data_IF_523612816406
#
_entry.id   IF_523612816406
#
_cell.length_a   1.000
_cell.length_b   1.000
_cell.length_c   1.000
_cell.angle_alpha   90.00
_cell.angle_beta   90.00
_cell.angle_gamma   90.00
#
_symmetry.space_group_name_H-M   'P 1'
#
loop_
_entity.id
_entity.type
_entity.pdbx_description
1 polymer ?
#
# COMPACT_ATOMS: atom_id res chain seq x y z
N UNK A 1 52.21 -38.05 41.23
CA UNK A 1 52.67 -38.43 40.60
C UNK A 1 52.76 -38.76 38.90
N UNK A 2 53.48 -38.38 38.47
CA UNK A 2 54.55 -37.06 38.30
C UNK A 2 54.27 -35.62 37.37
N UNK A 3 53.67 -34.87 37.33
CA UNK A 3 54.91 -33.91 37.62
C UNK A 3 55.04 -33.39 36.27
N UNK A 4 55.33 -31.95 35.41
CA UNK A 4 55.80 -30.98 35.99
C UNK A 4 55.13 -29.61 36.42
N UNK A 5 54.70 -28.80 37.35
CA UNK A 5 56.02 -27.56 37.93
C UNK A 5 56.31 -26.52 36.75
N UNK A 6 56.09 -24.99 37.31
CA UNK A 6 56.37 -24.36 38.68
C UNK A 6 56.12 -23.30 38.47
N UNK A 7 55.14 -22.26 39.60
CA UNK A 7 55.19 -21.62 40.15
C UNK A 7 55.42 -19.49 39.74
N UNK A 8 55.16 -18.91 40.49
CA UNK A 8 54.79 -18.24 41.56
C UNK A 8 54.43 -16.94 41.99
N UNK A 9 53.50 -16.54 43.43
CA UNK A 9 53.43 -15.12 43.87
C UNK A 9 53.63 -13.54 43.34
N UNK A 10 52.85 -13.00 43.52
CA UNK A 10 51.38 -12.75 44.50
C UNK A 10 51.75 -11.84 45.47
N UNK A 11 50.37 -11.06 46.25
CA UNK A 11 49.91 -10.45 47.67
C UNK A 11 48.74 -10.13 47.68
N UNK A 12 47.55 -9.67 47.83
CA UNK A 12 47.04 -9.47 49.32
C UNK A 12 47.13 -7.85 49.87
N UNK A 13 46.70 -7.46 50.21
CA UNK A 13 45.62 -7.91 51.05
C UNK A 13 44.19 -7.04 51.46
N UNK A 14 43.10 -7.05 51.74
CA UNK A 14 41.95 -6.34 52.82
C UNK A 14 41.55 -5.35 52.71
N UNK A 15 40.23 -5.18 53.06
CA UNK A 15 39.24 -4.16 54.06
C UNK A 15 38.91 -3.15 54.08
N UNK A 16 37.83 -2.79 53.89
CA UNK A 16 37.26 -1.78 55.31
C UNK A 16 36.60 -0.32 54.53
N UNK A 17 35.41 0.22 54.90
CA UNK A 17 34.39 1.15 54.98
C UNK A 17 34.63 2.08 55.57
N UNK A 18 34.07 3.24 55.26
CA UNK A 18 33.57 4.81 55.81
C UNK A 18 32.27 5.38 55.41
N UNK A 19 31.85 5.66 56.31
CA UNK A 19 30.24 6.52 55.87
C UNK A 19 30.76 8.22 56.62
N UNK A 20 29.85 8.97 55.57
CA UNK A 20 29.33 10.30 56.32
C UNK A 20 30.21 11.53 55.33
N UNK A 21 29.53 12.71 54.81
CA UNK A 21 28.08 13.61 55.31
C UNK A 21 28.54 15.18 55.82
N UNK A 22 28.33 15.97 55.39
CA UNK A 22 28.62 17.01 55.63
C UNK A 22 30.04 18.28 54.96
N UNK A 23 29.62 19.57 54.74
CA UNK A 23 28.85 20.33 55.37
C UNK A 23 28.53 21.83 54.06
N UNK A 24 27.68 21.99 53.36
CA UNK A 24 27.04 23.35 53.52
C UNK A 24 27.88 24.84 53.21
N UNK A 25 27.69 25.79 52.53
CA UNK A 25 27.13 27.31 52.99
C UNK A 25 27.87 27.93 51.27
N UNK A 26 27.00 29.45 51.38
CA UNK A 26 25.61 29.66 51.33
C UNK A 26 25.65 30.49 49.97
N UNK A 27 24.29 31.09 50.11
CA UNK A 27 23.77 32.72 49.41
C UNK A 27 24.58 33.18 47.89
N UNK A 28 23.51 33.82 46.71
CA UNK A 28 22.76 34.79 47.55
C UNK A 28 21.43 34.76 46.09
N UNK A 29 20.33 35.70 46.16
CA UNK A 29 19.32 35.85 45.91
C UNK A 29 19.27 37.19 45.05
N UNK A 30 18.19 36.85 44.02
CA UNK A 30 17.57 38.33 43.99
C UNK A 30 16.70 37.98 42.48
N UNK A 31 15.30 37.85 42.00
CA UNK A 31 13.94 38.99 42.91
C UNK A 31 13.89 39.84 41.55
N UNK A 32 12.11 39.33 41.54
CA UNK A 32 11.30 40.26 41.07
C UNK A 32 9.99 39.47 39.63
N UNK A 33 8.84 38.93 40.05
CA UNK A 33 7.85 39.43 39.73
C UNK A 33 7.28 39.57 38.79
N UNK A 34 6.07 39.46 38.40
CA UNK A 34 4.92 39.68 37.32
C UNK A 34 4.16 38.56 36.82
N UNK A 35 3.45 37.91 36.36
CA UNK A 35 1.68 38.62 37.12
C UNK A 35 1.01 37.53 36.61
N UNK A 36 -0.08 37.25 37.77
CA UNK A 36 -1.05 36.20 36.82
C UNK A 36 -2.83 36.99 36.37
N UNK A 37 -3.00 35.95 35.49
CA UNK A 37 -4.41 36.00 34.52
C UNK A 37 -5.19 34.74 34.04
N UNK A 38 -5.68 34.25 34.50
CA UNK A 38 -6.59 32.96 34.34
C UNK A 38 -8.15 33.83 34.03
N UNK A 39 -8.94 33.52 32.93
CA UNK A 39 -10.32 33.97 33.15
C UNK A 39 -10.97 31.95 32.52
N UNK A 40 -11.85 31.52 33.28
CA UNK A 40 -12.21 30.29 32.25
C UNK A 40 -13.21 30.80 31.50
N UNK A 41 -13.59 29.95 30.39
CA UNK A 41 -14.94 29.58 30.11
C UNK A 41 -15.87 28.64 30.37
N UNK A 42 -17.28 29.51 30.72
CA UNK A 42 -18.42 28.57 30.67
C UNK A 42 -19.56 28.79 29.64
N UNK A 43 -20.55 28.06 29.35
CA UNK A 43 -21.42 27.89 28.56
C UNK A 43 -22.65 28.08 29.49
N UNK A 44 -23.59 28.61 28.83
CA UNK A 44 -25.28 28.67 29.31
C UNK A 44 -26.25 27.85 27.73
N UNK A 45 -26.80 27.93 27.99
CA UNK A 45 -27.69 26.99 26.87
C UNK A 45 -29.43 28.08 26.07
N UNK A 46 -30.36 27.15 25.68
CA UNK A 46 -31.05 27.72 24.51
C UNK A 46 -32.61 28.61 24.67
N UNK A 47 -32.99 28.87 23.48
CA UNK A 47 -34.35 29.58 22.87
C UNK A 47 -34.39 31.20 23.47
N UNK A 48 -35.16 31.56 22.87
CA UNK A 48 -35.93 31.45 21.74
C UNK A 48 -37.01 32.92 21.25
N UNK A 49 -37.13 32.63 20.14
CA UNK A 49 -38.79 33.53 19.75
C UNK A 49 -38.40 34.95 19.15
N UNK A 50 -39.45 35.33 17.78
CA UNK A 50 -39.88 36.24 16.95
C UNK A 50 -38.92 37.71 16.80
N UNK A 51 -38.80 38.14 15.14
CA UNK A 51 -38.60 39.74 14.48
C UNK A 51 -39.01 39.56 13.10
N UNK A 52 -39.89 39.79 12.32
CA UNK A 52 -40.14 40.22 11.21
C UNK A 52 -39.11 40.80 10.38
N UNK A 53 -39.18 40.54 9.37
CA UNK A 53 -38.74 41.68 8.04
C UNK A 53 -38.18 40.49 6.88
N UNK A 54 -38.98 40.71 5.77
CA UNK A 54 -38.89 40.08 4.57
C UNK A 54 -38.88 41.25 3.51
N UNK A 55 -37.90 40.92 2.67
CA UNK A 55 -37.20 40.98 1.10
C UNK A 55 -37.25 39.88 0.03
N UNK A 56 -38.76 40.07 -0.47
CA UNK A 56 -38.81 39.21 -1.68
C UNK A 56 -38.25 39.39 -3.04
N UNK A 57 -37.11 38.94 -3.55
CA UNK A 57 -36.82 39.28 -5.38
C UNK A 57 -37.36 38.04 -6.14
N UNK A 58 -38.07 38.45 -7.00
CA UNK A 58 -38.82 37.24 -7.80
C UNK A 58 -37.91 37.40 -9.13
N UNK A 59 -37.80 36.35 -9.52
CA UNK A 59 -37.48 35.72 -11.38
C UNK A 59 -38.79 35.32 -11.49
N UNK A 60 -39.03 35.96 -12.75
CA UNK A 60 -39.91 35.69 -13.52
C UNK A 60 -40.12 34.70 -14.34
N UNK A 61 -40.72 33.72 -15.21
CA UNK A 61 -40.61 32.60 -15.63
C UNK A 61 -42.15 32.91 -16.87
N UNK A 62 -42.11 32.70 -18.57
CA UNK A 62 -42.64 32.33 -19.15
C UNK A 62 -42.28 33.17 -20.58
N UNK A 63 -42.95 32.46 -22.27
CA UNK A 63 -43.43 31.09 -22.41
C UNK A 63 -42.61 30.83 -23.14
N UNK A 64 -43.85 29.63 -24.10
CA UNK A 64 -43.59 28.67 -24.97
C UNK A 64 -44.14 29.89 -26.26
N UNK A 65 -44.07 29.29 -27.50
CA UNK A 65 -44.51 29.70 -28.50
C UNK A 65 -44.56 28.40 -29.82
N UNK A 66 -45.55 28.47 -30.73
CA UNK A 66 -45.65 27.14 -31.65
C UNK A 66 -45.39 27.41 -33.33
N UNK A 67 -45.06 26.07 -33.59
CA UNK A 67 -45.33 25.58 -35.18
C UNK A 67 -45.47 26.77 -36.38
N UNK A 68 -45.17 26.96 -37.31
CA UNK A 68 -45.09 25.91 -38.68
C UNK A 68 -44.58 26.40 -39.63
N UNK A 69 -44.05 25.77 -40.70
CA UNK A 69 -44.26 24.14 -41.55
C UNK A 69 -42.99 24.81 -42.97
N UNK A 70 -43.06 23.89 -43.29
CA UNK A 70 -42.42 23.07 -44.94
C UNK A 70 -42.17 21.70 -45.16
N UNK A 71 -43.67 21.05 -45.48
CA UNK A 71 -43.40 20.13 -46.52
C UNK A 71 -42.70 19.71 -48.36
N UNK A 72 -42.03 18.73 -48.14
CA UNK A 72 -41.72 18.65 -50.06
C UNK A 72 -41.28 16.96 -49.79
N UNK A 73 -41.39 17.27 -50.74
CA UNK A 73 -42.50 16.01 -51.55
C UNK A 73 -41.74 14.55 -51.93
N UNK A 74 -42.00 13.13 -51.83
CA UNK A 74 -41.76 12.04 -52.23
C UNK A 74 -40.98 11.59 -54.02
N UNK A 75 -39.43 11.77 -53.87
CA UNK A 75 -38.86 10.80 -54.85
C UNK A 75 -38.30 9.66 -54.98
N UNK A 76 -38.55 8.35 -55.13
CA UNK A 76 -38.21 6.88 -54.86
C UNK A 76 -36.53 7.11 -55.41
N UNK A 77 -35.85 5.97 -54.78
CA UNK A 77 -35.12 4.65 -55.77
C UNK A 77 -33.80 5.31 -55.67
N UNK A 78 -32.73 4.71 -54.75
CA UNK A 78 -31.89 3.70 -54.48
C UNK A 78 -31.20 4.30 -53.33
N UNK A 79 -31.72 2.56 -53.18
CA UNK A 79 -30.34 1.99 -51.88
C UNK A 79 -29.09 1.97 -51.85
N UNK A 80 -28.04 2.20 -51.30
CA UNK A 80 -26.96 2.49 -50.71
C UNK A 80 -26.87 1.60 -49.52
N UNK A 81 -25.69 0.71 -49.36
CA UNK A 81 -26.00 -0.50 -48.51
C UNK A 81 -25.37 0.37 -47.01
N UNK A 82 -25.72 0.86 -45.86
CA UNK A 82 -25.40 0.89 -45.02
C UNK A 82 -24.62 0.06 -43.77
N UNK A 83 -23.24 0.76 -43.05
CA UNK A 83 -22.53 -0.76 -42.96
C UNK A 83 -23.19 -1.52 -41.93
N UNK A 84 -22.77 -2.92 -41.49
CA UNK A 84 -23.93 -3.52 -40.93
C UNK A 84 -23.90 -3.04 -39.40
N UNK A 85 -24.83 -3.42 -38.87
CA UNK A 85 -25.12 -3.22 -37.52
C UNK A 85 -25.18 -4.30 -36.45
N UNK A 86 -24.83 -5.14 -36.74
CA UNK A 86 -24.29 -6.54 -36.19
C UNK A 86 -22.94 -6.68 -35.83
N UNK A 87 -22.32 -6.31 -34.57
CA UNK A 87 -21.44 -7.42 -33.90
C UNK A 87 -21.11 -7.03 -32.44
N UNK A 88 -21.93 -6.19 -31.82
CA UNK A 88 -21.36 -5.60 -30.38
C UNK A 88 -22.84 -6.08 -29.28
N UNK A 89 -23.82 -6.83 -29.86
CA UNK A 89 -24.56 -7.36 -28.80
C UNK A 89 -23.82 -9.48 -28.46
N UNK A 90 -22.61 -9.58 -29.29
CA UNK A 90 -22.78 -10.85 -28.74
C UNK A 90 -21.59 -11.12 -28.02
N UNK A 91 -20.73 -10.29 -28.08
CA UNK A 91 -19.62 -9.93 -27.12
C UNK A 91 -19.94 -9.95 -25.38
N UNK A 92 -20.98 -9.22 -25.09
CA UNK A 92 -21.64 -8.54 -23.81
C UNK A 92 -22.36 -10.08 -23.06
N UNK A 93 -22.84 -10.47 -23.99
CA UNK A 93 -23.90 -11.81 -23.91
C UNK A 93 -22.74 -13.37 -23.24
N UNK A 94 -22.11 -13.10 -24.29
CA UNK A 94 -20.83 -14.13 -23.97
C UNK A 94 -19.95 -13.77 -22.73
N UNK A 95 -19.45 -12.82 -22.29
CA UNK A 95 -19.01 -12.59 -21.35
C UNK A 95 -19.81 -12.73 -19.71
N UNK A 96 -21.39 -12.27 -20.00
CA UNK A 96 -22.34 -12.53 -19.12
C UNK A 96 -22.56 -13.63 -19.02
N UNK A 97 -22.34 -14.68 -19.62
CA UNK A 97 -22.81 -16.23 -19.30
C UNK A 97 -21.30 -16.35 -18.77
N UNK A 98 -20.07 -16.36 -19.28
CA UNK A 98 -18.82 -17.14 -18.71
C UNK A 98 -18.64 -16.30 -16.84
N UNK A 99 -18.79 -15.36 -17.15
CA UNK A 99 -18.94 -14.63 -15.48
C UNK A 99 -20.04 -15.73 -14.47
N UNK A 100 -20.98 -15.96 -14.63
CA UNK A 100 -22.00 -16.65 -14.25
C UNK A 100 -21.37 -18.29 -13.77
N UNK A 101 -20.51 -18.87 -14.29
CA UNK A 101 -19.77 -19.93 -14.70
C UNK A 101 -18.49 -19.67 -13.58
N UNK A 102 -17.96 -18.95 -13.23
CA UNK A 102 -16.65 -17.97 -12.41
C UNK A 102 -17.68 -18.38 -10.74
N UNK A 103 -17.26 -19.31 -9.71
CA UNK A 103 -17.49 -19.21 -8.48
C UNK A 103 -17.27 -17.60 -7.22
N UNK A 104 -16.25 -16.80 -8.13
CA UNK A 104 -16.00 -15.39 -7.60
C UNK A 104 -17.20 -14.93 -7.92
N UNK A 105 -17.59 -14.80 -8.95
CA UNK A 105 -18.06 -13.48 -9.92
C UNK A 105 -19.90 -13.80 -10.15
N UNK A 106 -20.50 -15.18 -10.03
CA UNK A 106 -21.93 -15.06 -9.76
C UNK A 106 -22.01 -14.44 -8.43
N UNK A 107 -23.62 -14.46 -8.94
CA UNK A 107 -24.02 -13.46 -7.84
C UNK A 107 -25.02 -14.39 -7.09
N UNK A 108 -24.39 -14.30 -5.31
CA UNK A 108 -24.87 -15.02 -4.60
C UNK A 108 -26.40 -14.54 -3.58
N UNK A 109 -27.43 -14.81 -3.82
CA UNK A 109 -28.97 -14.18 -3.11
C UNK A 109 -28.87 -14.24 -1.65
N UNK A 110 -27.44 -15.12 -0.92
CA UNK A 110 -27.39 -15.92 0.25
C UNK A 110 -26.73 -15.79 0.90
N UNK A 111 -25.77 -14.88 1.14
CA UNK A 111 -25.05 -14.20 2.20
C UNK A 111 -24.93 -12.58 2.32
N UNK A 112 -26.01 -12.43 3.83
CA UNK A 112 -26.28 -11.36 3.88
C UNK A 112 -25.53 -11.30 5.25
N UNK A 113 -25.04 -12.55 5.68
CA UNK A 113 -24.30 -12.77 7.18
C UNK A 113 -22.70 -13.28 6.68
N UNK A 114 -22.17 -12.72 7.23
CA UNK A 114 -20.07 -13.52 6.97
C UNK A 114 -20.31 -15.02 7.47
N UNK A 115 -20.93 -15.31 8.60
CA UNK A 115 -20.75 -16.78 9.35
C UNK A 115 -22.06 -17.72 8.40
N UNK A 116 -21.72 -18.91 8.47
CA UNK A 116 -20.48 -19.59 8.48
C UNK A 116 -19.36 -19.22 7.22
N UNK A 117 -18.41 -19.21 7.37
CA UNK A 117 -17.13 -18.83 6.33
C UNK A 117 -17.33 -20.11 5.32
N UNK A 118 -17.41 -19.56 4.33
CA UNK A 118 -17.24 -20.71 3.17
C UNK A 118 -16.16 -20.54 2.40
N UNK A 119 -15.05 -19.51 2.27
CA UNK A 119 -13.43 -19.52 1.92
C UNK A 119 -12.58 -19.32 3.18
N UNK A 120 -12.18 -20.39 3.78
CA UNK A 120 -11.33 -20.03 4.88
C UNK A 120 -10.12 -19.83 4.97
N UNK A 121 -9.24 -19.66 3.42
CA UNK A 121 -8.37 -19.51 2.96
C UNK A 121 -7.98 -18.15 2.51
N UNK A 122 -9.34 -17.46 1.81
CA UNK A 122 -9.35 -16.26 1.93
C UNK A 122 -9.59 -15.65 2.95
N UNK A 123 -10.69 -15.95 3.63
CA UNK A 123 -10.48 -15.31 4.99
C UNK A 123 -9.12 -15.19 5.82
N UNK A 124 -8.55 -16.19 5.89
CA UNK A 124 -7.00 -16.24 7.03
C UNK A 124 -6.50 -15.15 6.43
N UNK A 125 -5.64 -14.90 4.42
CA UNK A 125 -5.53 -13.96 4.22
C UNK A 125 -5.98 -12.44 4.79
N UNK A 126 -7.49 -11.99 4.88
CA UNK A 126 -7.86 -10.84 5.24
C UNK A 126 -7.41 -10.96 6.52
N UNK A 127 -7.52 -11.97 7.36
CA UNK A 127 -6.65 -11.93 8.86
C UNK A 127 -5.71 -11.17 8.96
N UNK A 128 -4.66 -12.30 8.08
CA UNK A 128 -3.61 -11.69 7.99
C UNK A 128 -2.97 -10.39 7.77
N UNK A 129 -3.82 -9.51 7.06
CA UNK A 129 -3.73 -8.27 6.22
C UNK A 129 -4.32 -7.42 7.73
N UNK A 130 -5.34 -7.59 8.21
CA UNK A 130 -5.98 -7.05 9.65
C UNK A 130 -4.93 -7.19 10.63
N UNK A 131 -3.85 -7.99 10.65
CA UNK A 131 -3.05 -8.10 11.80
C UNK A 131 -1.58 -7.57 11.60
N UNK A 132 -1.38 -7.00 9.96
CA UNK A 132 -0.53 -6.21 9.44
C UNK A 132 -1.10 -4.52 9.42
N UNK A 133 -2.34 -4.26 9.69
CA UNK A 133 -2.84 -2.68 10.09
C UNK A 133 -1.57 -2.11 10.68
N UNK A 134 -1.13 -0.85 10.27
CA UNK A 134 -0.40 0.18 10.26
C UNK A 134 -0.95 1.68 10.20
N UNK A 135 -0.32 2.73 10.61
CA UNK A 135 -0.10 4.08 9.94
C UNK A 135 0.73 4.97 9.41
N UNK A 136 0.75 5.84 9.10
CA UNK A 136 1.83 6.46 8.40
C UNK A 136 2.78 7.19 9.61
N UNK A 137 2.59 7.74 11.06
CA UNK A 137 2.81 8.27 11.69
C UNK A 137 3.45 7.21 12.77
N UNK A 138 3.15 6.04 12.71
CA UNK A 138 4.53 5.00 13.03
C UNK A 138 5.75 4.62 12.56
N UNK A 139 6.06 5.79 11.58
CA UNK A 139 7.34 5.81 11.03
C UNK A 139 8.14 7.25 11.30
N UNK A 140 8.77 7.17 12.17
CA UNK A 140 9.66 8.25 12.40
C UNK A 140 10.79 8.98 11.53
N UNK A 141 10.43 10.01 10.96
CA UNK A 141 10.82 10.19 9.83
C UNK A 141 12.30 11.36 10.35
N UNK A 142 12.29 12.03 11.72
CA UNK A 142 13.13 12.47 12.06
C UNK A 142 14.73 12.69 11.91
N UNK A 143 15.16 11.33 11.74
CA UNK A 143 16.88 11.24 11.15
C UNK A 143 17.04 11.38 9.88
N UNK A 144 15.56 10.87 9.11
CA UNK A 144 16.13 10.64 7.54
C UNK A 144 16.65 12.34 6.70
N UNK A 145 16.26 13.61 7.24
CA UNK A 145 16.62 14.64 6.60
C UNK A 145 18.25 15.22 6.53
N UNK A 146 18.32 14.48 8.10
CA UNK A 146 20.43 14.66 8.15
C UNK A 146 20.88 13.64 7.03
N UNK A 147 20.12 12.38 7.25
CA UNK A 147 20.58 11.62 5.88
C UNK A 147 20.66 11.57 4.35
N UNK A 148 19.62 12.56 4.19
CA UNK A 148 19.06 12.58 2.91
C UNK A 148 20.31 13.97 2.38
N UNK A 149 20.49 14.79 3.55
CA UNK A 149 21.04 16.57 3.13
C UNK A 149 22.66 16.12 2.50
N UNK A 150 22.95 14.74 3.55
CA UNK A 150 24.56 14.05 3.36
C UNK A 150 24.55 13.37 1.74
N UNK A 151 23.25 13.05 1.17
CA UNK A 151 23.20 11.98 -0.50
C UNK A 151 24.14 12.83 -1.24
N UNK A 152 24.49 12.77 -2.57
CA UNK A 152 25.17 13.37 -3.52
C UNK A 152 23.63 13.26 -4.28
N UNK A 153 24.39 14.60 -5.32
CA UNK A 153 22.65 14.52 -6.31
C UNK A 153 21.99 13.82 -6.95
N UNK A 154 23.18 12.47 -7.39
CA UNK A 154 22.52 11.58 -8.20
C UNK A 154 21.90 10.32 -7.27
N UNK A 155 22.29 10.16 -5.94
CA UNK A 155 21.21 9.54 -5.35
C UNK A 155 19.87 10.23 -4.61
N UNK A 156 20.18 11.69 -4.53
CA UNK A 156 18.63 12.64 -4.22
C UNK A 156 17.70 12.51 -5.41
N UNK A 157 18.39 12.40 -6.46
CA UNK A 157 17.55 12.53 -7.99
C UNK A 157 16.76 10.97 -8.18
N UNK A 158 17.38 10.01 -7.57
CA UNK A 158 17.22 8.62 -7.81
C UNK A 158 15.94 8.56 -6.89
N UNK A 159 16.00 8.97 -5.40
CA UNK A 159 14.99 8.77 -4.62
C UNK A 159 13.34 9.46 -4.75
N UNK A 160 14.17 11.10 -4.91
CA UNK A 160 12.80 11.58 -5.29
C UNK A 160 12.19 11.10 -6.41
N UNK A 161 12.88 10.60 -7.85
CA UNK A 161 11.88 9.98 -8.93
C UNK A 161 11.11 8.84 -8.98
N UNK A 162 11.51 8.09 -7.94
CA UNK A 162 11.12 6.48 -7.69
C UNK A 162 9.78 7.58 -6.16
N UNK A 163 9.94 7.87 -5.37
CA UNK A 163 9.02 8.53 -4.55
C UNK A 163 8.20 8.99 -5.25
N UNK A 164 8.04 10.04 -6.07
CA UNK A 164 7.11 10.56 -7.58
C UNK A 164 6.60 9.41 -8.25
N UNK A 165 7.09 8.71 -8.61
CA UNK A 165 6.47 7.47 -9.25
C UNK A 165 5.40 6.60 -8.10
N UNK A 166 5.89 6.14 -6.91
CA UNK A 166 5.05 5.79 -6.00
C UNK A 166 3.92 6.32 -5.54
N UNK A 167 3.58 7.85 -5.47
CA UNK A 167 2.83 8.83 -4.85
C UNK A 167 1.96 8.94 -5.70
N UNK A 168 2.18 8.23 -7.15
CA UNK A 168 1.34 8.16 -8.25
C UNK A 168 0.36 7.28 -8.65
N UNK A 169 1.40 5.99 -8.58
CA UNK A 169 0.60 4.88 -8.46
C UNK A 169 -0.02 4.03 -7.50
N UNK A 170 0.23 4.52 -6.37
CA UNK A 170 -1.15 3.59 -5.55
C UNK A 170 -2.47 4.04 -5.79
N UNK A 171 -2.51 5.45 -6.49
CA UNK A 171 -3.73 5.73 -6.59
C UNK A 171 -4.68 4.97 -7.39
N UNK A 172 -3.65 4.81 -8.70
CA UNK A 172 -4.08 4.05 -9.79
C UNK A 172 -4.71 2.46 -9.67
N UNK A 173 -4.10 1.71 -8.65
CA UNK A 173 -4.37 0.54 -7.90
C UNK A 173 -5.42 0.70 -6.94
N UNK A 174 -5.72 1.50 -6.33
CA UNK A 174 -7.36 2.02 -5.69
C UNK A 174 -7.97 2.16 -6.76
N UNK A 175 -8.27 3.00 -7.55
CA UNK A 175 -9.30 3.31 -8.93
C UNK A 175 -9.32 1.56 -9.16
N UNK A 176 -8.76 0.56 -9.57
CA UNK A 176 -8.92 -0.39 -9.55
C UNK A 176 -9.66 -1.08 -9.04
N UNK A 177 -8.97 -1.05 -7.94
CA UNK A 177 -9.75 -2.01 -6.51
C UNK A 177 -11.39 -1.68 -6.53
N UNK A 178 -11.22 0.01 -6.17
CA UNK A 178 -12.81 0.31 -6.26
C UNK A 178 -13.92 -0.10 -7.37
N UNK A 179 -13.51 0.42 -8.10
CA UNK A 179 -14.29 0.35 -9.51
C UNK A 179 -14.43 -0.77 -10.57
N UNK A 180 -13.43 -1.78 -10.02
CA UNK A 180 -13.55 -3.43 -10.81
C UNK A 180 -13.47 -4.45 -9.95
N UNK A 181 -12.37 -4.43 -9.04
CA UNK A 181 -12.60 -5.78 -8.20
C UNK A 181 -13.35 -6.26 -7.20
N UNK A 182 -13.52 -4.94 -6.13
CA UNK A 182 -14.34 -5.03 -4.98
C UNK A 182 -16.34 -5.36 -5.62
N UNK A 183 -16.03 -5.18 -6.71
CA UNK A 183 -17.48 -4.57 -7.47
C UNK A 183 -17.98 -6.05 -7.89
N UNK A 184 -17.30 -6.59 -8.87
CA UNK A 184 -17.19 -7.50 -9.81
C UNK A 184 -17.42 -9.09 -9.25
N UNK A 185 -16.28 -8.86 -7.74
CA UNK A 185 -16.17 -9.70 -7.06
C UNK A 185 -17.56 -10.10 -5.79
N UNK A 186 -18.10 -11.48 -6.04
CA UNK A 186 -19.30 -11.44 -5.27
C UNK A 186 -19.16 -12.05 -3.66
N UNK A 187 -17.80 -12.95 -3.80
CA UNK A 187 -17.58 -13.10 -2.29
C UNK A 187 -17.14 -12.96 -1.89
N UNK A 188 -17.75 -12.54 -0.13
CA UNK A 188 -17.55 -11.19 0.89
C UNK A 188 -16.36 -11.57 1.60
N UNK A 189 -15.93 -12.78 1.72
CA UNK A 189 -14.21 -13.29 2.33
C UNK A 189 -13.58 -12.12 1.39
N UNK A 190 -13.90 -12.30 0.59
CA UNK A 190 -12.79 -11.20 -0.70
C UNK A 190 -13.04 -10.13 -1.02
N UNK A 191 -14.06 -9.92 -0.78
CA UNK A 191 -14.65 -7.95 -0.13
C UNK A 191 -14.07 -7.59 0.56
N UNK A 192 -14.31 -8.30 2.19
CA UNK A 192 -13.35 -7.96 2.80
C UNK A 192 -11.98 -7.89 3.03
N UNK A 193 -10.91 -8.54 2.21
CA UNK A 193 -9.65 -8.21 2.06
C UNK A 193 -9.93 -7.08 1.13
N UNK A 194 -10.37 -6.98 -0.16
CA UNK A 194 -9.96 -5.56 -0.80
C UNK A 194 -10.50 -4.53 0.00
N UNK A 195 -11.53 -4.64 0.61
CA UNK A 195 -11.83 -3.50 1.22
C UNK A 195 -10.72 -2.95 2.14
N UNK A 196 -9.89 -4.08 2.74
CA UNK A 196 -8.73 -3.88 3.70
C UNK A 196 -8.01 -2.95 3.03
N UNK A 197 -7.72 -3.69 1.87
CA UNK A 197 -6.37 -3.48 0.56
C UNK A 197 -6.84 -2.15 0.82
N UNK A 198 -7.95 -1.61 0.07
CA UNK A 198 -8.11 -0.32 -0.34
C UNK A 198 -7.59 0.87 0.77
N UNK A 199 -7.80 0.09 2.13
CA UNK A 199 -7.42 1.18 2.96
C UNK A 199 -6.06 1.84 3.67
N UNK A 200 -5.32 0.16 3.15
CA UNK A 200 -3.70 0.10 3.65
C UNK A 200 -3.13 0.76 2.00
N UNK A 201 -3.82 0.85 0.72
CA UNK A 201 -3.12 1.65 -0.48
C UNK A 201 -3.10 3.19 -0.50
N UNK A 202 -4.33 3.64 0.76
CA UNK A 202 -4.34 5.13 0.94
C UNK A 202 -2.91 5.36 1.96
N UNK A 203 -3.30 4.57 2.84
CA UNK A 203 -1.88 4.54 4.34
C UNK A 203 -0.11 4.70 3.30
N UNK A 204 0.09 3.75 2.10
CA UNK A 204 0.99 3.90 1.33
C UNK A 204 1.27 5.35 0.74
N UNK A 205 -0.29 6.06 0.22
CA UNK A 205 -0.33 7.21 -0.40
C UNK A 205 0.14 8.07 0.39
N UNK A 206 -0.50 8.26 1.52
CA UNK A 206 0.13 9.02 2.58
C UNK A 206 1.38 9.29 2.78
N UNK A 207 1.78 8.05 3.30
CA UNK A 207 3.00 7.60 3.50
C UNK A 207 3.90 8.46 2.37
N UNK A 208 4.21 7.77 0.98
CA UNK A 208 5.07 8.44 0.04
C UNK A 208 4.43 10.10 -0.07
N UNK A 209 3.42 10.40 0.17
CA UNK A 209 3.04 12.23 0.43
C UNK A 209 4.13 13.08 1.64
N UNK A 210 4.10 12.22 2.36
CA UNK A 210 5.36 12.47 3.68
C UNK A 210 6.40 12.35 3.17
N UNK A 211 6.61 11.72 3.04
CA UNK A 211 8.34 11.36 2.18
C UNK A 211 8.67 12.60 1.25
N UNK A 212 7.96 12.68 0.20
CA UNK A 212 7.99 13.69 -0.84
C UNK A 212 8.28 15.26 -0.30
N UNK A 213 6.76 15.35 0.69
CA UNK A 213 7.11 16.69 1.90
C UNK A 213 8.18 16.76 2.77
N UNK A 214 8.74 16.03 3.06
CA UNK A 214 10.33 15.88 4.41
C UNK A 214 11.45 16.16 3.24
N UNK A 215 11.31 15.44 2.45
CA UNK A 215 12.77 15.62 1.57
C UNK A 215 12.59 16.52 0.64
N UNK A 216 11.85 17.09 0.42
CA UNK A 216 11.52 18.30 -0.97
C UNK A 216 10.62 19.55 -0.52
N UNK A 217 12.05 20.39 0.17
CA UNK A 217 11.69 21.76 0.17
C UNK A 217 11.04 22.81 -0.42
N UNK A 218 11.32 22.69 -1.68
CA UNK A 218 11.02 23.58 -2.89
C UNK A 218 10.08 23.08 -3.55
N UNK A 219 8.70 24.38 -3.33
CA UNK A 219 7.07 23.86 -3.64
C UNK A 219 7.16 23.65 -5.06
N UNK A 220 8.12 24.53 -6.41
CA UNK A 220 8.03 23.89 -7.36
C UNK A 220 8.58 22.62 -7.79
N UNK A 221 9.79 22.32 -7.18
CA UNK A 221 10.17 20.73 -7.62
C UNK A 221 9.51 19.73 -7.11
N UNK A 222 8.58 19.84 -5.92
CA UNK A 222 7.58 18.93 -5.23
C UNK A 222 5.95 18.99 -5.75
N UNK A 223 5.77 19.91 -6.52
CA UNK A 223 5.00 19.95 -7.52
C UNK A 223 5.14 19.73 -8.77
N UNK A 224 6.38 19.40 -9.60
CA UNK A 224 7.18 18.56 -10.86
C UNK A 224 6.37 17.19 -10.18
N UNK A 225 7.22 17.08 -9.27
CA UNK A 225 7.64 15.75 -8.65
C UNK A 225 6.05 14.80 -8.45
N UNK A 226 4.85 15.71 -7.77
CA UNK A 226 3.44 15.04 -7.43
C UNK A 226 2.66 14.86 -8.96
N UNK A 227 2.89 15.78 -10.00
CA UNK A 227 2.88 15.49 -11.31
C UNK A 227 3.39 14.23 -12.54
N UNK A 228 4.10 13.61 -11.40
CA UNK A 228 5.11 12.67 -12.68
C UNK A 228 4.07 11.40 -13.67
N UNK A 229 3.16 11.42 -13.45
CA UNK A 229 2.13 11.17 -14.75
C UNK A 229 2.22 11.61 -15.90
N UNK A 230 2.12 12.91 -15.85
CA UNK A 230 1.99 14.18 -16.94
C UNK A 230 3.52 14.20 -17.16
N UNK A 231 4.35 14.55 -15.70
CA UNK A 231 5.61 15.42 -15.84
C UNK A 231 7.21 14.54 -16.51
N UNK A 232 6.77 12.92 -16.66
CA UNK A 232 7.82 11.84 -16.56
C UNK A 232 7.32 10.74 -17.42
N UNK A 233 7.55 10.81 -18.63
CA UNK A 233 7.52 9.74 -19.59
C UNK A 233 7.27 8.14 -19.67
N UNK A 234 8.04 7.73 -18.17
CA UNK A 234 8.12 6.30 -17.97
C UNK A 234 7.19 6.30 -16.37
N UNK A 235 7.24 7.27 -15.88
CA UNK A 235 6.20 6.93 -14.76
C UNK A 235 4.30 7.00 -15.87
N UNK A 236 4.50 7.59 -17.42
CA UNK A 236 3.19 7.54 -17.87
C UNK A 236 3.57 6.70 -18.43
N UNK A 237 4.25 6.07 -19.15
CA UNK A 237 4.28 4.51 -19.79
C UNK A 237 3.40 3.36 -18.73
N UNK A 238 4.07 3.20 -17.60
CA UNK A 238 3.72 2.17 -16.44
C UNK A 238 2.12 2.71 -16.13
N UNK A 239 1.88 4.00 -16.29
CA UNK A 239 0.61 4.26 -15.67
C UNK A 239 -0.45 4.50 -16.46
N UNK A 240 0.14 4.21 -17.95
CA UNK A 240 -1.20 4.06 -19.15
C UNK A 240 -1.36 2.58 -19.56
N UNK A 241 0.02 1.58 -19.18
CA UNK A 241 -0.17 -0.12 -18.84
C UNK A 241 -1.31 -0.37 -18.22
N UNK A 242 -1.39 0.53 -16.77
CA UNK A 242 -2.17 -0.29 -15.65
C UNK A 242 -3.41 0.34 -16.26
N UNK A 243 -3.53 1.65 -16.25
CA UNK A 243 -5.24 2.34 -16.59
C UNK A 243 -5.68 1.49 -17.56
N UNK A 244 -4.68 1.17 -19.14
CA UNK A 244 -5.67 0.22 -20.14
C UNK A 244 -6.15 -1.01 -19.18
N UNK A 245 -5.73 -1.83 -18.29
CA UNK A 245 -6.11 -2.99 -17.70
C UNK A 245 -7.49 -2.72 -17.06
N UNK A 246 -7.33 -1.29 -16.41
CA UNK A 246 -8.25 -0.64 -15.55
C UNK A 246 -9.84 -0.25 -16.50
N UNK A 247 -9.35 0.39 -17.59
CA UNK A 247 -10.33 0.36 -18.54
C UNK A 247 -10.86 -0.49 -19.32
N UNK A 248 -9.90 -1.52 -19.70
CA UNK A 248 -10.55 -2.81 -20.97
C UNK A 248 -11.80 -3.35 -20.20
N UNK A 249 -13.01 -3.48 -21.65
CA UNK A 249 -13.89 -4.07 -21.31
C UNK A 249 -13.85 -5.60 -21.55
N UNK A 250 -12.72 -5.89 -22.76
CA UNK A 250 -12.54 -6.80 -23.60
C UNK A 250 -11.94 -8.44 -22.75
N UNK A 251 -10.91 -7.48 -22.00
CA UNK A 251 -9.67 -8.33 -21.15
C UNK A 251 -10.53 -9.35 -20.08
N UNK A 252 -10.67 -10.14 -20.12
CA UNK A 252 -11.19 -11.44 -19.29
C UNK A 252 -11.13 -11.27 -17.60
N UNK A 253 -11.54 -11.62 -16.47
CA UNK A 253 -11.04 -10.90 -15.22
C UNK A 253 -9.67 -12.21 -14.94
N UNK A 254 -9.65 -12.83 -15.50
CA UNK A 254 -8.61 -13.86 -14.84
C UNK A 254 -7.06 -13.14 -15.27
N UNK A 255 -7.21 -12.57 -16.91
CA UNK A 255 -6.14 -12.00 -17.54
C UNK A 255 -6.26 -10.63 -16.10
N UNK A 256 -6.91 -9.78 -15.95
CA UNK A 256 -6.74 -8.97 -15.62
C UNK A 256 -5.93 -9.18 -13.84
N UNK A 257 -6.71 -10.35 -13.51
CA UNK A 257 -5.73 -11.09 -12.11
C UNK A 257 -4.61 -10.94 -11.97
N UNK A 258 -3.98 -11.34 -13.44
CA UNK A 258 -2.39 -11.14 -13.67
C UNK A 258 -1.61 -10.17 -13.96
N UNK A 259 -3.00 -9.34 -14.72
CA UNK A 259 -2.30 -7.81 -14.85
C UNK A 259 -2.03 -7.19 -14.14
N UNK A 260 -3.45 -7.10 -12.65
CA UNK A 260 -2.96 -6.54 -11.68
C UNK A 260 -1.89 -7.28 -10.37
N UNK A 261 -2.14 -8.48 -10.50
CA UNK A 261 -0.61 -9.25 -9.90
C UNK A 261 1.01 -9.00 -10.59
N UNK A 262 1.03 -8.73 -11.82
CA UNK A 262 2.28 -8.21 -12.07
C UNK A 262 2.30 -6.31 -11.91
N UNK A 263 1.27 -5.52 -11.25
CA UNK A 263 1.55 -4.38 -10.93
C UNK A 263 2.17 -4.29 -9.81
N UNK A 264 1.70 -5.15 -8.56
CA UNK A 264 1.91 -4.95 -7.10
C UNK A 264 3.25 -6.00 -7.04
N UNK A 265 3.19 -6.71 -7.56
CA UNK A 265 4.23 -7.75 -7.61
C UNK A 265 5.81 -7.81 -8.53
N UNK A 266 5.85 -6.98 -9.80
CA UNK A 266 7.25 -6.91 -10.44
C UNK A 266 6.88 -5.01 -10.73
N UNK A 267 6.08 -3.86 -11.18
CA UNK A 267 6.20 -3.04 -11.35
C UNK A 267 6.63 -1.86 -10.42
N UNK A 268 6.67 -2.56 -8.91
CA UNK A 268 7.59 -2.29 -7.49
C UNK A 268 8.62 -3.01 -7.14
N UNK A 269 8.56 -4.04 -7.79
CA UNK A 269 9.36 -4.92 -7.36
C UNK A 269 11.07 -4.47 -7.20
N UNK A 270 11.75 -4.27 -8.05
CA UNK A 270 13.32 -3.66 -8.36
C UNK A 270 13.20 -2.25 -7.52
N UNK A 271 12.24 -1.63 -7.50
CA UNK A 271 12.04 0.02 -6.39
C UNK A 271 12.02 -0.33 -5.21
N UNK A 272 11.57 -1.26 -4.50
CA UNK A 272 11.50 -1.94 -3.34
C UNK A 272 13.04 -2.35 -3.29
N UNK A 273 13.45 -3.59 -3.59
CA UNK A 273 15.08 -3.55 -3.67
C UNK A 273 16.12 -2.49 -3.71
N UNK A 274 15.72 -1.27 -4.52
CA UNK A 274 16.89 -0.39 -4.68
C UNK A 274 16.89 0.39 -3.61
N UNK A 275 15.38 0.84 -2.66
CA UNK A 275 15.21 0.92 -1.33
C UNK A 275 15.56 0.16 -0.36
N UNK A 276 15.90 -1.14 -0.50
CA UNK A 276 16.33 -2.04 0.46
C UNK A 276 18.02 -2.12 0.69
N UNK A 277 18.49 -1.95 -0.40
CA UNK A 277 19.78 -1.26 -0.89
C UNK A 277 20.44 0.06 -0.17
N UNK A 278 19.88 0.40 -0.02
CA UNK A 278 19.88 2.08 1.19
C UNK A 278 20.26 1.55 2.48
N UNK A 279 19.14 0.36 3.05
CA UNK A 279 19.08 0.27 4.01
C UNK A 279 20.34 -1.05 4.39
N UNK A 280 21.16 -1.64 3.27
CA UNK A 280 22.04 -2.69 3.33
C UNK A 280 23.20 -1.17 3.72
N UNK A 281 23.13 0.12 3.37
CA UNK A 281 24.31 1.16 3.38
C UNK A 281 23.92 2.15 4.62
N UNK A 282 23.10 1.66 5.71
CA UNK A 282 22.65 2.11 6.90
C UNK A 282 21.93 3.31 6.47
N UNK A 283 21.28 3.90 5.19
CA UNK A 283 20.67 4.97 5.00
C UNK A 283 19.26 5.24 5.06
N UNK A 284 19.00 6.34 5.84
CA UNK A 284 17.29 6.36 5.01
C UNK A 284 16.55 5.73 6.30
N UNK A 285 16.84 5.59 7.86
CA UNK A 285 15.76 4.62 8.15
C UNK A 285 14.35 5.12 7.99
N UNK A 286 13.78 5.83 8.05
CA UNK A 286 12.22 6.39 8.31
C UNK A 286 12.11 5.52 6.52
N UNK A 287 12.58 6.05 5.65
CA UNK A 287 12.24 5.55 4.17
C UNK A 287 12.08 4.26 4.03
N UNK A 288 13.58 3.38 4.75
CA UNK A 288 13.68 2.14 4.91
C UNK A 288 12.86 1.00 5.06
N UNK A 289 12.00 1.88 6.73
CA UNK A 289 11.29 1.12 7.32
C UNK A 289 9.95 0.91 6.80
N UNK A 290 9.47 2.39 5.69
CA UNK A 290 8.27 2.31 5.32
C UNK A 290 8.40 1.30 4.42
N UNK A 291 9.63 1.51 3.82
CA UNK A 291 9.72 0.50 2.38
C UNK A 291 8.98 -1.31 3.05
N UNK A 292 9.70 -0.98 4.17
CA UNK A 292 9.56 -2.91 4.80
C UNK A 292 8.33 -3.22 5.03
N UNK A 293 7.53 -1.82 5.28
CA UNK A 293 6.14 -2.37 5.59
C UNK A 293 5.29 -2.12 4.35
N UNK A 294 5.31 -1.46 3.32
CA UNK A 294 4.54 -1.49 2.17
C UNK A 294 5.14 -2.58 1.61
N UNK A 295 6.64 -2.83 1.20
CA UNK A 295 7.10 -4.11 0.07
C UNK A 295 6.22 -5.39 1.26
N UNK A 296 6.04 -5.50 2.54
CA UNK A 296 5.41 -6.62 2.83
C UNK A 296 3.70 -7.01 2.36
N UNK A 297 3.17 -5.74 2.19
CA UNK A 297 1.61 -5.75 2.19
C UNK A 297 1.32 -5.87 0.15
N UNK A 298 2.09 -5.43 -0.68
CA UNK A 298 2.09 -5.65 -1.56
C UNK A 298 2.50 -6.99 -2.22
N UNK A 299 3.44 -8.00 -0.91
CA UNK A 299 3.59 -9.09 -1.10
C UNK A 299 2.12 -9.66 -1.04
N UNK A 300 1.55 -9.57 0.12
CA UNK A 300 0.64 -9.70 0.81
C UNK A 300 -0.71 -9.93 -0.45
N UNK A 301 -0.61 -9.21 -1.31
CA UNK A 301 -1.86 -8.30 -1.93
C UNK A 301 -1.34 -9.34 -3.83
N UNK A 302 -0.21 -9.52 -4.08
CA UNK A 302 0.31 -10.18 -5.03
C UNK A 302 -0.02 -11.71 -4.80
N UNK A 303 0.02 -12.07 -3.73
CA UNK A 303 -0.55 -13.25 -2.76
C UNK A 303 -1.82 -13.76 -2.80
N UNK A 304 -2.81 -12.59 -2.74
CA UNK A 304 -4.10 -12.86 -2.35
C UNK A 304 -4.52 -12.73 -4.46
N UNK A 305 -4.26 -12.06 -5.22
CA UNK A 305 -4.30 -12.03 -6.60
C UNK A 305 -4.38 -13.68 -6.84
N UNK A 306 -3.03 -14.15 -6.57
CA UNK A 306 -2.70 -15.18 -6.85
C UNK A 306 -3.67 -16.16 -6.51
N UNK A 307 -4.20 -16.25 -5.15
CA UNK A 307 -5.26 -17.33 -4.78
C UNK A 307 -6.40 -16.47 -5.65
N UNK A 308 -6.91 -15.73 -5.76
CA UNK A 308 -8.66 -15.36 -6.83
C UNK A 308 -7.72 -15.96 -8.21
N UNK A 309 -6.68 -15.99 -9.03
CA UNK A 309 -6.56 -16.77 -9.46
C UNK A 309 -6.65 -18.53 -9.87
N UNK A 310 -6.18 -18.99 -8.73
CA UNK A 310 -6.41 -20.43 -8.25
C UNK A 310 -7.74 -20.09 -8.32
N UNK A 311 -8.81 -19.98 -7.90
CA UNK A 311 -10.41 -19.88 -7.91
C UNK A 311 -11.13 -19.84 -8.81
N UNK A 312 -10.45 -19.31 -10.22
CA UNK A 312 -10.96 -19.09 -11.51
C UNK A 312 -10.93 -20.68 -11.98
N UNK A 313 -12.20 -21.13 -12.89
CA UNK A 313 -12.58 -21.87 -13.60
C UNK A 313 -11.83 -21.80 -15.02
N UNK A 314 -12.05 -20.80 -15.72
CA UNK A 314 -11.86 -20.88 -17.06
C UNK A 314 -10.38 -19.61 -16.76
N UNK A 315 -9.20 -20.05 -16.51
CA UNK A 315 -8.43 -19.56 -16.52
C UNK A 315 -7.60 -19.17 -17.84
N UNK A 316 -6.66 -18.04 -18.10
CA UNK A 316 -6.35 -17.91 -19.18
C UNK A 316 -4.97 -18.76 -19.78
N UNK A 317 -4.62 -18.90 -21.38
CA UNK A 317 -3.84 -19.41 -21.83
C UNK A 317 -2.50 -19.24 -20.65
N UNK A 318 -1.46 -20.14 -20.42
CA UNK A 318 -0.19 -19.97 -20.21
C UNK A 318 0.49 -18.56 -21.12
N UNK A 319 0.54 -19.15 -22.43
CA UNK A 319 1.20 -17.63 -23.34
C UNK A 319 0.57 -16.36 -23.43
N UNK A 320 -0.91 -16.63 -22.60
CA UNK A 320 -1.70 -14.91 -22.60
C UNK A 320 -0.83 -14.50 -20.91
N UNK A 321 -0.82 -15.47 -20.38
CA UNK A 321 -0.33 -15.52 -18.96
C UNK A 321 0.91 -14.50 -19.22
N UNK A 322 2.44 -15.40 -19.86
CA UNK A 322 3.44 -15.23 -19.69
C UNK A 322 3.61 -13.91 -20.75
N UNK A 323 2.83 -13.72 -21.84
CA UNK A 323 2.45 -12.19 -22.62
C UNK A 323 2.40 -11.11 -21.73
N UNK A 324 1.63 -11.30 -20.38
CA UNK A 324 1.22 -10.02 -19.80
C UNK A 324 2.57 -9.91 -18.83
N UNK A 325 3.13 -10.93 -18.44
CA UNK A 325 4.02 -11.03 -17.11
C UNK A 325 5.26 -10.52 -18.23
N UNK A 326 5.62 -10.82 -19.22
CA UNK A 326 6.82 -10.47 -20.07
C UNK A 326 7.48 -9.28 -19.97
N UNK A 327 5.71 -8.53 -20.65
CA UNK A 327 5.42 -7.21 -21.00
C UNK A 327 6.11 -5.75 -19.57
N UNK A 328 5.57 -6.52 -18.54
CA UNK A 328 5.50 -5.94 -17.38
C UNK A 328 7.03 -6.10 -16.81
N UNK A 329 7.96 -7.23 -17.44
CA UNK A 329 9.01 -6.83 -16.92
C UNK A 329 10.29 -6.16 -17.47
N UNK A 330 10.24 -6.06 -19.02
CA UNK A 330 10.21 -5.65 -19.99
C UNK A 330 10.00 -3.82 -19.17
N UNK A 331 9.27 -3.15 -18.91
CA UNK A 331 9.07 -2.35 -18.87
C UNK A 331 9.46 -1.55 -17.50
N UNK A 332 9.76 -2.66 -15.94
CA UNK A 332 10.18 -2.44 -15.28
C UNK A 332 12.11 -2.14 -15.46
N UNK A 333 12.25 -3.03 -16.61
CA UNK A 333 13.45 -3.06 -16.73
C UNK A 333 14.42 -2.16 -17.99
N UNK A 334 13.42 -1.22 -18.31
CA UNK A 334 13.54 -0.26 -18.95
C UNK A 334 13.46 0.93 -17.68
N UNK A 335 12.56 1.04 -17.08
CA UNK A 335 12.30 2.14 -15.82
C UNK A 335 13.80 2.46 -15.43
N UNK A 336 14.22 1.19 -14.48
CA UNK A 336 15.21 0.91 -13.44
C UNK A 336 16.96 0.63 -14.04
N UNK A 337 17.06 0.28 -15.70
CA UNK A 337 18.00 0.50 -16.47
C UNK A 337 18.55 1.84 -16.99
N UNK A 338 17.59 2.33 -17.58
CA UNK A 338 17.42 3.63 -18.69
C UNK A 338 17.01 4.53 -18.57
N UNK A 339 15.44 4.68 -17.74
CA UNK A 339 15.18 5.86 -17.30
C UNK A 339 15.64 6.23 -16.11
N UNK A 340 15.96 5.37 -15.45
CA UNK A 340 16.03 5.89 -13.61
C UNK A 340 17.14 4.67 -13.55
N UNK A 341 18.42 4.79 -14.13
CA UNK A 341 19.64 3.71 -13.87
C UNK A 341 19.70 3.64 -12.15
N UNK A 342 19.56 2.65 -11.85
CA UNK A 342 19.94 2.29 -10.71
C UNK A 342 21.85 2.56 -10.12
N UNK A 343 22.19 2.44 -11.18
CA UNK A 343 23.47 2.85 -11.03
C UNK A 343 23.85 4.03 -10.41
N UNK A 344 22.98 4.96 -10.32
CA UNK A 344 22.76 6.49 -9.48
C UNK A 344 23.07 6.18 -7.69
N UNK A 345 22.27 5.16 -7.32
CA UNK A 345 22.53 4.53 -5.99
C UNK A 345 23.97 3.72 -5.67
N UNK A 346 24.52 3.25 -7.09
CA UNK A 346 25.62 2.62 -6.86
C UNK A 346 25.36 0.99 -6.76
N UNK A 347 24.00 0.51 -7.43
CA UNK A 347 23.57 -0.64 -7.46
C UNK A 347 24.61 -0.96 -9.27
N UNK A 348 24.20 -2.20 -9.82
CA UNK A 348 24.53 -2.81 -11.38
C UNK A 348 23.13 -3.41 -11.88
N UNK A 349 23.08 -2.62 -12.95
CA UNK A 349 21.80 -2.90 -13.64
C UNK A 349 21.29 -3.86 -14.36
N UNK A 350 22.68 -4.68 -14.42
CA UNK A 350 22.42 -6.29 -15.25
C UNK A 350 21.79 -7.10 -13.50
N UNK A 351 22.36 -6.83 -12.17
CA UNK A 351 21.88 -7.67 -11.29
C UNK A 351 20.36 -7.10 -10.93
N UNK A 352 20.33 -6.22 -11.45
CA UNK A 352 18.67 -5.48 -11.11
C UNK A 352 17.86 -6.02 -12.35
N UNK A 353 18.16 -6.14 -13.91
CA UNK A 353 17.52 -7.24 -14.57
C UNK A 353 17.27 -8.74 -14.09
N UNK A 354 17.96 -9.16 -14.03
CA UNK A 354 18.44 -10.53 -13.57
C UNK A 354 17.25 -10.67 -12.53
N UNK A 355 17.24 -9.38 -10.90
CA UNK A 355 16.09 -9.88 -9.85
C UNK A 355 15.02 -9.07 -10.30
N UNK A 356 14.72 -8.94 -10.96
CA UNK A 356 13.23 -8.28 -11.83
C UNK A 356 12.76 -9.63 -12.59
N UNK A 357 13.62 -10.55 -13.32
CA UNK A 357 13.00 -11.96 -13.97
C UNK A 357 12.61 -12.84 -12.86
N UNK A 358 13.86 -12.79 -11.76
CA UNK A 358 13.46 -13.95 -11.08
C UNK A 358 12.10 -13.37 -10.21
N UNK A 359 11.47 -12.28 -9.81
CA UNK A 359 10.81 -11.90 -9.20
C UNK A 359 8.99 -12.61 -10.75
N UNK A 360 9.54 -12.12 -11.34
CA UNK A 360 8.43 -12.75 -12.65
C UNK A 360 8.15 -14.18 -12.19
N UNK A 361 9.24 -14.85 -12.83
CA UNK A 361 9.34 -16.12 -12.21
C UNK A 361 8.72 -16.64 -10.86
N UNK A 362 9.16 -16.22 -10.39
CA UNK A 362 7.97 -16.76 -8.81
C UNK A 362 7.08 -16.00 -9.10
N UNK A 363 6.70 -15.37 -9.39
CA UNK A 363 4.84 -14.88 -10.12
C UNK A 363 4.65 -15.94 -10.95
N UNK A 364 4.99 -16.25 -11.72
CA UNK A 364 4.74 -17.65 -12.88
C UNK A 364 4.34 -18.84 -12.63
N UNK A 365 5.13 -18.89 -11.07
CA UNK A 365 5.26 -19.85 -10.36
C UNK A 365 3.95 -20.25 -9.46
N UNK A 366 3.68 -18.68 -8.73
CA UNK A 366 2.80 -19.16 -7.74
C UNK A 366 1.34 -18.89 -8.55
N UNK A 367 1.09 -18.61 -9.73
CA UNK A 367 -0.04 -18.46 -10.89
C UNK A 367 -0.06 -20.34 -11.31
N UNK A 368 1.01 -21.07 -11.04
CA UNK A 368 0.75 -22.67 -11.38
C UNK A 368 1.28 -23.04 -12.92
N UNK A 369 2.19 -22.01 -12.79
CA UNK A 369 3.22 -22.07 -14.53
C UNK A 369 4.62 -22.03 -14.80
N UNK A 370 5.24 -22.53 -15.57
CA UNK A 370 6.55 -22.93 -15.90
C UNK A 370 7.22 -21.59 -15.84
N UNK A 371 8.61 -21.34 -15.48
CA UNK A 371 9.33 -20.63 -15.37
C UNK A 371 9.24 -20.25 -16.69
N UNK A 372 9.84 -18.87 -16.95
CA UNK A 372 10.28 -18.36 -18.69
C UNK A 372 12.06 -17.40 -18.25
N UNK A 373 12.51 -16.94 -17.24
CA UNK A 373 13.70 -16.75 -17.33
C UNK A 373 14.71 -17.71 -16.78
N UNK A 374 14.74 -18.24 -16.12
CA UNK A 374 15.14 -19.02 -15.29
C UNK A 374 15.93 -18.60 -14.42
N UNK A 375 15.94 -17.15 -13.98
CA UNK A 375 16.63 -16.29 -13.27
C UNK A 375 16.99 -16.63 -11.50
N UNK A 376 17.76 -16.85 -10.90
CA UNK A 376 18.53 -16.83 -9.61
C UNK A 376 18.27 -15.35 -8.98
N UNK A 377 18.48 -15.00 -7.77
CA UNK A 377 18.02 -13.78 -6.82
C UNK A 377 19.38 -13.54 -6.67
N UNK A 378 19.85 -12.44 -7.54
CA UNK A 378 21.15 -11.53 -7.35
C UNK A 378 21.55 -11.04 -6.20
N UNK A 379 20.58 -10.89 -5.30
CA UNK A 379 20.50 -9.86 -4.17
C UNK A 379 20.81 -10.68 -2.90
N UNK A 380 21.51 -10.69 -2.24
CA UNK A 380 21.64 -11.50 -0.61
C UNK A 380 20.58 -10.53 0.01
N UNK A 381 20.76 -9.50 0.59
CA UNK A 381 19.73 -8.92 1.12
C UNK A 381 18.89 -8.88 1.35
N UNK A 382 18.25 -9.35 -0.30
CA UNK A 382 16.64 -9.47 -0.03
C UNK A 382 16.08 -10.62 0.61
N UNK A 383 17.18 -11.67 0.79
CA UNK A 383 16.64 -13.11 1.32
C UNK A 383 16.73 -12.91 2.84
N UNK A 384 17.78 -12.00 3.52
CA UNK A 384 18.06 -11.80 4.89
C UNK A 384 17.31 -10.85 5.66
N UNK A 385 16.56 -9.75 4.46
CA UNK A 385 15.51 -8.64 5.46
C UNK A 385 13.99 -9.44 5.02
N UNK A 386 13.46 -10.51 4.32
CA UNK A 386 12.63 -11.31 4.84
C UNK A 386 13.03 -12.33 5.68
N UNK A 387 13.68 -12.24 6.24
CA UNK A 387 13.55 -12.64 7.78
C UNK A 387 13.95 -12.11 9.06
N UNK A 388 14.41 -11.14 8.92
CA UNK A 388 14.52 -10.05 9.86
C UNK A 388 13.17 -9.39 9.97
N UNK A 389 12.37 -9.00 9.15
CA UNK A 389 10.89 -8.37 8.95
C UNK A 389 9.95 -9.85 9.45
N UNK A 390 10.13 -11.36 9.27
CA UNK A 390 9.33 -12.01 10.20
C UNK A 390 9.75 -12.34 11.89
N UNK A 391 10.62 -11.80 12.35
CA UNK A 391 11.07 -12.09 13.55
C UNK A 391 10.79 -10.61 14.08
N UNK A 392 11.35 -9.33 13.54
CA UNK A 392 10.94 -8.04 14.43
C UNK A 392 10.07 -7.63 14.77
N UNK A 393 8.67 -7.98 13.44
CA UNK A 393 7.62 -7.35 13.49
C UNK A 393 6.49 -8.29 14.48
N UNK A 394 7.05 -9.56 14.85
CA UNK A 394 5.90 -10.36 15.84
C UNK A 394 6.74 -9.74 17.11
N UNK A 395 8.06 -9.61 17.54
CA UNK A 395 8.46 -9.47 18.67
C UNK A 395 8.19 -8.17 19.05
N UNK A 396 8.38 -7.16 18.15
CA UNK A 396 7.87 -5.71 18.52
C UNK A 396 6.48 -5.63 19.36
N UNK A 397 5.50 -6.11 18.06
CA UNK A 397 3.59 -6.08 18.26
C UNK A 397 3.89 -6.83 19.45
N UNK A 398 4.06 -8.16 19.72
CA UNK A 398 4.04 -8.04 21.36
C UNK A 398 4.59 -8.33 22.28
N UNK A 399 5.37 -7.33 21.80
CA UNK A 399 5.86 -6.65 23.41
C UNK A 399 5.38 -5.35 23.85
N UNK A 400 4.29 -4.77 22.68
CA UNK A 400 3.76 -3.74 23.03
C UNK A 400 1.92 -4.14 22.99
N UNK A 401 1.51 -5.38 22.65
CA UNK A 401 0.20 -5.34 22.94
C UNK A 401 0.30 -6.05 24.03
N UNK A 402 1.88 -6.81 24.75
CA UNK A 402 2.08 -7.11 26.41
C UNK A 402 1.64 -5.75 27.15
N UNK A 403 1.75 -4.59 26.55
CA UNK A 403 1.47 -3.52 27.58
C UNK A 403 0.30 -2.93 27.51
N UNK A 404 -0.72 -3.58 26.95
CA UNK A 404 -2.37 -3.69 26.54
C UNK A 404 -3.14 -4.63 26.38
N UNK A 405 -2.71 -6.08 26.86
CA UNK A 405 -3.23 -6.55 26.90
C UNK A 405 -3.02 -7.99 28.01
N UNK A 406 -4.27 -7.54 29.20
CA UNK A 406 -4.42 -8.37 30.05
C UNK A 406 -3.74 -9.35 30.84
N UNK A 407 -2.70 -9.03 31.87
CA UNK A 407 -2.90 -9.82 33.20
C UNK A 407 -3.48 -9.16 34.40
N UNK A 408 -4.97 -10.23 33.67
CA UNK A 408 -5.73 -10.68 34.38
C UNK A 408 -6.31 -12.12 34.16
N UNK A 409 -5.21 -12.67 35.19
CA UNK A 409 -5.37 -14.68 35.32
C UNK A 409 -7.13 -14.66 35.14
N UNK A 410 -7.58 -15.87 34.42
CA UNK A 410 -8.39 -16.40 35.07
C UNK A 410 -9.19 -17.61 35.72
N UNK A 411 -8.41 -16.74 36.56
CA UNK A 411 -9.26 -17.16 37.93
C UNK A 411 -10.61 -16.80 38.68
N UNK A 412 -11.78 -17.43 39.25
CA UNK A 412 -12.29 -16.73 39.96
C UNK A 412 -13.81 -15.78 39.43
N UNK A 413 -14.12 -15.93 38.52
CA UNK A 413 -15.71 -15.99 38.13
C UNK A 413 -16.52 -17.79 39.17
N UNK A 414 -16.59 -17.87 40.65
CA UNK A 414 -17.62 -18.65 40.96
C UNK A 414 -18.68 -18.09 41.38
N UNK A 415 -19.73 -18.87 40.62
CA UNK A 415 -20.83 -18.07 41.24
C UNK A 415 -21.65 -19.14 42.30
N UNK A 416 -21.65 -18.03 43.58
CA UNK A 416 -22.42 -18.61 45.14
C UNK A 416 -23.55 -18.48 44.58
N UNK A 417 -24.66 -19.01 45.80
CA UNK A 417 -25.95 -18.57 45.67
C UNK A 417 -26.58 -18.33 47.24
N UNK A 418 -25.28 -18.78 48.08
CA UNK A 418 -26.06 -18.52 49.67
C UNK A 418 -25.21 -17.00 49.88
N UNK A 419 -26.36 -16.40 50.02
CA UNK A 419 -26.39 -15.15 50.88
C UNK A 419 -27.56 -15.06 51.41
N UNK A 420 -27.53 -15.22 53.17
CA UNK A 420 -28.68 -14.68 54.70
C UNK A 420 -28.79 -13.52 54.39
N UNK A 421 -29.84 -12.78 54.51
CA UNK A 421 -30.62 -11.56 54.37
C UNK A 421 -30.11 -10.14 55.42
#
# INVERSE_FOLDING_TARGET
MPELEQTLNGQARKRGPLSGAGRSQQESERSLHLGAGLTRKTRPPPGSVLGRGGLKRSVPSAPVALAESARWETREGRKRPGPSRRRLSSDTNENEAKSNEEPLLRRSSRRFVIFPIQYPDIWKMYKQAQASFWTAEEVDLSKDLPHWNKLKSDEKYFISHILAFFAASDGIVNENLVERFSQEVQVPEARCFYGFQILIENVHSEMYSLLIDTYIRDPKKREFLFNAIETMPYVKKKADWALRWIADRKSTFGERVVAFAAVEGIFFSGSFAAIFWLKKRGLMPGLTFSNELISRDEGLHCDFACLMFRYLVNKPSEERVREIIVNAVEIEQEFLTEALPVGLIGMNCVLMKQYIEFVADRLLTELGFSKVFQAENPFDFMENISLEGKTNFFEKRVSEYQRFAVMAETTDNVFTLDADF
#
